data_IF_360669813414
#
_entry.id   IF_360669813414
#
_cell.length_a   1.000
_cell.length_b   1.000
_cell.length_c   1.000
_cell.angle_alpha   90.00
_cell.angle_beta   90.00
_cell.angle_gamma   90.00
#
_symmetry.space_group_name_H-M   'P 1'
#
loop_
_entity.id
_entity.type
_entity.pdbx_description
1 polymer ?
#
# COMPACT_ATOMS: atom_id res chain seq x y z
N UNK A 1 -12.23 6.92 -2.34
CA UNK A 1 -11.68 5.58 -2.88
C UNK A 1 -12.13 5.51 -4.02
N UNK A 2 -13.45 4.56 -4.02
CA UNK A 2 -14.19 3.96 -5.95
C UNK A 2 -14.10 5.58 -6.86
N UNK A 3 -14.84 6.37 -6.46
CA UNK A 3 -14.89 7.71 -7.24
C UNK A 3 -13.46 8.48 -7.51
N UNK A 4 -12.35 8.09 -6.99
CA UNK A 4 -10.95 8.67 -7.07
C UNK A 4 -10.47 7.84 -8.17
N UNK A 5 -10.29 6.33 -7.73
CA UNK A 5 -9.95 5.07 -8.92
C UNK A 5 -10.88 5.70 -10.13
N UNK A 6 -12.09 6.06 -10.33
CA UNK A 6 -12.44 6.31 -11.92
C UNK A 6 -11.99 7.81 -12.41
N UNK A 7 -11.17 8.51 -11.90
CA UNK A 7 -10.96 9.40 -12.07
C UNK A 7 -9.63 8.96 -12.89
N UNK A 8 -8.96 8.37 -12.59
CA UNK A 8 -7.18 7.61 -13.31
C UNK A 8 -7.90 7.60 -14.29
N UNK A 9 -6.78 7.48 -15.91
CA UNK A 9 -6.68 5.82 -16.71
C UNK A 9 -5.57 4.92 -16.44
N UNK A 10 -5.95 3.77 -16.47
CA UNK A 10 -5.14 2.83 -15.88
C UNK A 10 -5.24 1.63 -16.37
N UNK A 11 -4.15 0.60 -16.65
CA UNK A 11 -4.43 -0.86 -17.16
C UNK A 11 -4.83 -1.36 -16.06
N UNK A 12 -3.38 -2.06 -15.00
CA UNK A 12 -3.40 -2.47 -13.65
C UNK A 12 -3.71 -1.46 -12.24
N UNK A 13 -4.36 -1.85 -11.11
CA UNK A 13 -4.58 -1.26 -10.07
C UNK A 13 -3.89 -2.11 -9.27
N UNK A 14 -2.63 -1.57 -8.98
CA UNK A 14 -1.81 -2.55 -7.27
C UNK A 14 -2.62 -2.41 -6.30
N UNK A 15 -3.19 -3.13 -5.22
CA UNK A 15 -4.18 -3.13 -4.20
C UNK A 15 -3.33 -3.10 -2.75
N UNK A 16 -2.83 -2.15 -2.22
CA UNK A 16 -2.09 -2.68 -0.36
C UNK A 16 -3.08 -1.86 0.81
N UNK A 17 -4.60 -1.98 0.54
CA UNK A 17 -4.93 -1.60 1.55
C UNK A 17 -6.15 -1.92 2.68
N UNK A 18 -5.27 -3.33 3.07
CA UNK A 18 -5.95 -4.04 4.23
C UNK A 18 -7.34 -4.76 3.94
N UNK A 19 -8.33 -4.62 4.87
CA UNK A 19 -9.76 -5.36 4.86
C UNK A 19 -10.02 -4.37 3.17
N UNK A 20 -10.02 -3.18 2.91
CA UNK A 20 -10.78 -2.37 1.79
C UNK A 20 -10.26 -3.13 0.35
N UNK A 21 -9.06 -4.28 0.49
CA UNK A 21 -8.39 -4.49 -0.23
C UNK A 21 -9.46 -5.67 -1.71
N UNK A 22 -10.44 -6.09 -0.87
CA UNK A 22 -10.68 -7.31 -1.87
C UNK A 22 -12.36 -6.47 -2.72
N UNK A 23 -13.17 -5.29 -1.79
CA UNK A 23 -14.09 -4.64 -1.97
C UNK A 23 -13.25 -3.43 -3.38
N UNK A 24 -11.97 -2.97 -3.15
CA UNK A 24 -11.50 -2.22 -4.25
C UNK A 24 -11.12 -2.60 -5.41
N UNK A 25 -10.49 -4.06 -5.04
CA UNK A 25 -10.29 -5.63 -6.31
C UNK A 25 -11.32 -5.36 -7.24
N UNK A 26 -12.30 -5.94 -6.60
CA UNK A 26 -13.68 -5.88 -6.74
C UNK A 26 -14.62 -5.02 -7.89
N UNK A 27 -14.35 -3.57 -7.24
CA UNK A 27 -14.71 -2.06 -8.11
C UNK A 27 -14.16 -2.30 -9.17
N UNK A 28 -12.37 -2.10 -8.79
CA UNK A 28 -11.53 -2.34 -10.32
C UNK A 28 -11.75 -3.71 -11.29
N UNK A 29 -12.11 -4.43 -11.19
CA UNK A 29 -12.85 -5.84 -11.63
C UNK A 29 -13.85 -5.47 -12.58
N UNK A 30 -14.93 -4.78 -12.14
CA UNK A 30 -16.49 -4.62 -12.61
C UNK A 30 -16.23 -2.84 -13.59
N UNK A 31 -14.99 -2.05 -13.55
CA UNK A 31 -14.59 -1.32 -14.74
C UNK A 31 -13.95 -2.08 -15.58
N UNK A 32 -13.46 -2.85 -15.77
CA UNK A 32 -12.64 -4.28 -16.93
C UNK A 32 -11.54 -4.02 -16.82
N UNK A 33 -11.05 -3.36 -15.84
CA UNK A 33 -9.37 -3.52 -15.46
C UNK A 33 -8.92 -4.37 -14.57
N UNK A 34 -7.86 -4.44 -14.91
CA UNK A 34 -6.70 -5.41 -13.81
C UNK A 34 -6.65 -5.15 -12.43
N UNK A 35 -7.04 -5.79 -11.42
CA UNK A 35 -6.89 -5.53 -9.90
C UNK A 35 -6.14 -7.07 -9.25
N UNK A 36 -4.48 -6.39 -8.85
CA UNK A 36 -4.15 -7.03 -8.07
C UNK A 36 -3.61 -6.64 -6.78
N UNK A 37 -4.25 -7.16 -5.62
CA UNK A 37 -4.10 -7.45 -4.51
C UNK A 37 -3.08 -7.87 -3.65
N UNK A 38 -1.91 -6.86 -3.16
CA UNK A 38 -0.95 -7.63 -2.51
C UNK A 38 -0.62 -7.18 -0.92
N UNK A 39 -1.86 -6.47 -0.90
CA UNK A 39 -1.92 -6.15 0.69
C UNK A 39 -0.27 -5.42 1.19
N UNK A 40 -0.18 -5.16 2.02
CA UNK A 40 0.93 -4.48 2.91
C UNK A 40 2.65 -4.60 2.78
N UNK A 41 2.47 -5.71 2.02
CA UNK A 41 3.92 -5.73 1.45
C UNK A 41 3.77 -5.08 0.42
N UNK A 42 2.87 -4.77 -0.53
CA UNK A 42 3.04 -3.61 -2.01
C UNK A 42 4.20 -2.72 -1.77
N UNK A 43 4.39 -2.10 -0.78
CA UNK A 43 5.81 -0.64 -0.78
C UNK A 43 7.01 -1.29 -0.69
N UNK A 44 7.27 -2.71 -0.30
CA UNK A 44 8.24 -3.33 -0.56
C UNK A 44 8.58 -3.45 -2.06
N UNK A 45 8.00 -3.60 -2.89
CA UNK A 45 8.22 -4.06 -4.54
C UNK A 45 8.78 -2.06 -4.87
N UNK A 46 8.58 -1.55 -4.42
CA UNK A 46 8.33 0.35 -4.59
C UNK A 46 10.23 0.27 -3.63
N UNK A 47 10.46 -0.16 -2.63
CA UNK A 47 11.49 -0.19 -1.58
C UNK A 47 11.20 0.86 -0.81
N UNK A 48 10.09 0.92 -0.55
CA UNK A 48 9.57 1.58 0.67
C UNK A 48 9.22 0.51 2.07
N UNK A 49 9.77 1.16 3.38
CA UNK A 49 10.20 0.34 4.51
C UNK A 49 8.89 1.19 5.82
N UNK A 50 7.97 0.78 5.81
CA UNK A 50 7.65 0.81 6.89
C UNK A 50 7.82 0.01 7.95
N UNK A 51 7.27 0.24 9.56
CA UNK A 51 8.12 -0.34 10.37
C UNK A 51 7.85 -1.38 11.06
N UNK A 52 6.92 -2.14 10.06
CA UNK A 52 6.56 -3.65 10.51
C UNK A 52 7.60 -4.40 9.78
N UNK A 53 8.56 -3.86 8.86
CA UNK A 53 9.47 -4.66 8.41
C UNK A 53 11.00 -4.22 8.45
N UNK A 54 10.87 -3.00 9.22
CA UNK A 54 12.41 -2.61 9.53
C UNK A 54 12.90 -3.19 11.00
N UNK A 55 11.23 -3.99 11.93
CA UNK A 55 11.41 -4.76 13.19
C UNK A 55 11.74 -6.02 12.91
N UNK A 56 11.77 -6.22 11.77
CA UNK A 56 12.37 -8.36 11.30
C UNK A 56 13.45 -8.26 10.94
N UNK A 57 13.72 -9.81 11.30
CA UNK A 57 15.25 -9.42 11.07
C UNK A 57 15.23 -10.63 9.99
N UNK A 58 14.66 -11.14 9.47
CA UNK A 58 14.37 -11.50 8.15
C UNK A 58 14.74 -10.67 6.57
N UNK A 59 14.60 -9.18 6.66
CA UNK A 59 14.80 -8.20 5.78
C UNK A 59 16.25 -7.57 5.86
N UNK A 60 16.70 -7.61 4.42
CA UNK A 60 17.92 -6.86 4.21
C UNK A 60 17.60 -5.25 3.56
N UNK A 61 18.08 -4.26 4.21
CA UNK A 61 17.56 -3.23 3.52
C UNK A 61 18.96 -2.06 3.22
N UNK A 62 19.16 -2.27 1.97
CA UNK A 62 20.27 -1.25 1.55
C UNK A 62 20.23 0.49 1.61
N UNK A 63 20.91 0.81 1.35
CA UNK A 63 20.54 2.58 1.13
C UNK A 63 20.09 3.05 0.22
N UNK A 64 19.18 2.54 -0.61
CA UNK A 64 17.89 2.58 -1.50
C UNK A 64 16.42 2.67 -1.06
N UNK A 65 16.75 2.15 0.00
CA UNK A 65 15.60 2.10 0.62
C UNK A 65 14.73 3.24 1.19
N UNK A 66 14.04 3.51 1.30
CA UNK A 66 13.72 4.67 1.91
C UNK A 66 12.07 4.61 2.78
N UNK A 67 12.25 5.33 4.07
CA UNK A 67 10.89 5.08 4.89
C UNK A 67 9.61 6.08 4.08
N UNK A 68 8.46 5.92 4.38
CA UNK A 68 7.28 6.90 4.34
C UNK A 68 7.51 8.00 4.48
N UNK A 69 7.15 9.49 3.52
CA UNK A 69 7.29 10.77 3.55
C UNK A 69 6.66 11.14 4.90
N UNK A 70 7.06 12.23 5.52
CA UNK A 70 5.90 12.79 6.54
C UNK A 70 4.82 12.99 5.90
N UNK A 71 4.66 13.48 4.87
CA UNK A 71 3.57 14.18 4.46
C UNK A 71 2.74 13.01 4.26
N UNK A 72 2.76 11.58 3.83
CA UNK A 72 2.36 10.15 3.49
C UNK A 72 1.70 9.69 4.67
N UNK A 73 2.24 10.08 5.87
CA UNK A 73 1.80 9.54 7.16
C UNK A 73 -0.01 10.28 7.98
N UNK A 74 -0.56 9.00 7.31
CA UNK A 74 -2.22 10.00 7.88
C UNK A 74 -1.66 10.13 9.63
N UNK A 75 -2.25 11.14 9.87
CA UNK A 75 -2.31 11.81 11.32
C UNK A 75 -3.01 10.74 12.53
N UNK A 76 -3.28 9.95 11.86
CA UNK A 76 -3.70 8.97 12.68
C UNK A 76 -3.30 7.50 13.03
N UNK A 77 -2.13 7.69 12.04
CA UNK A 77 -1.58 6.24 11.83
C UNK A 77 -1.21 5.53 12.86
N UNK A 78 -0.69 5.84 14.17
CA UNK A 78 -0.56 5.48 15.42
C UNK A 78 -1.72 4.22 15.74
N UNK A 79 -3.21 4.46 15.54
CA UNK A 79 -4.58 3.77 15.42
C UNK A 79 -4.02 1.97 14.55
N UNK A 80 -3.61 2.43 13.70
CA UNK A 80 -3.35 1.44 12.88
C UNK A 80 -2.06 0.55 12.64
N UNK A 81 -2.04 -0.46 14.37
CA UNK A 81 -1.25 -1.19 14.38
C UNK A 81 0.68 -0.26 14.88
N UNK A 82 0.13 1.05 15.51
CA UNK A 82 1.45 1.74 15.97
C UNK A 82 2.03 2.31 14.51
N UNK A 83 1.55 2.48 13.74
CA UNK A 83 1.98 3.12 12.12
C UNK A 83 2.78 1.74 11.63
N UNK A 84 2.59 0.59 11.60
CA UNK A 84 3.45 -0.42 11.34
C UNK A 84 3.39 -0.51 9.52
N UNK A 85 2.73 0.17 8.66
CA UNK A 85 3.30 0.01 7.33
C UNK A 85 3.71 2.04 7.24
N UNK A 86 3.62 2.52 7.91
CA UNK A 86 4.88 4.06 8.10
C UNK A 86 5.85 3.77 8.37
#
# INVERSE_FOLDING_TARGET
MIKEIQMHEFDVCLIGCGAYGLPLAAAVKKMGKQAIHIGGSLQLLFKIKGKRWVNRDDYEFDKSWISPLTEDIPSQASKVEDACYW
#
